data_IF_087068161239
#
_entry.id   IF_087068161239
#
_cell.length_a   1.000
_cell.length_b   1.000
_cell.length_c   1.000
_cell.angle_alpha   90.00
_cell.angle_beta   90.00
_cell.angle_gamma   90.00
#
_symmetry.space_group_name_H-M   'P 1'
#
loop_
_entity.id
_entity.type
_entity.pdbx_description
1 polymer ?
#
# COMPACT_ATOMS: atom_id res chain seq x y z
N UNK A 1 81.24 -70.61 51.88
CA UNK A 1 82.75 -69.64 52.18
C UNK A 1 82.84 -69.08 51.07
N UNK A 2 82.75 -67.33 51.12
CA UNK A 2 83.45 -66.97 50.05
C UNK A 2 83.08 -66.87 48.37
N UNK A 3 82.34 -65.43 47.96
CA UNK A 3 82.84 -65.09 46.49
C UNK A 3 83.18 -65.41 45.27
N UNK A 4 82.05 -65.31 44.33
CA UNK A 4 81.64 -63.89 43.27
C UNK A 4 83.20 -64.16 42.35
N UNK A 5 83.26 -63.37 41.02
CA UNK A 5 82.12 -63.15 40.48
C UNK A 5 82.12 -63.01 38.90
N UNK A 6 80.34 -62.30 38.01
CA UNK A 6 80.35 -61.55 36.98
C UNK A 6 80.85 -61.86 35.70
N UNK A 7 80.21 -61.42 35.04
CA UNK A 7 79.80 -61.21 33.49
C UNK A 7 79.39 -62.39 32.19
N UNK A 8 78.73 -62.04 31.04
CA UNK A 8 78.27 -60.78 30.35
C UNK A 8 76.93 -60.98 29.52
N UNK A 9 76.03 -60.00 29.36
CA UNK A 9 75.26 -59.70 28.82
C UNK A 9 74.87 -60.53 27.06
N UNK A 10 73.76 -60.74 26.65
CA UNK A 10 72.66 -59.71 26.25
C UNK A 10 71.88 -60.42 24.99
N UNK A 11 70.43 -59.90 25.54
CA UNK A 11 68.98 -60.30 24.66
C UNK A 11 68.28 -61.31 24.09
N UNK A 12 67.43 -61.10 24.03
CA UNK A 12 66.06 -60.95 23.76
C UNK A 12 64.65 -60.63 24.59
N UNK A 13 64.26 -59.72 24.42
CA UNK A 13 62.69 -59.83 24.75
C UNK A 13 61.59 -60.49 24.29
N UNK A 14 60.70 -60.61 24.83
CA UNK A 14 59.26 -61.03 25.09
C UNK A 14 58.35 -60.93 26.14
N UNK A 15 57.94 -59.66 25.69
CA UNK A 15 56.79 -59.36 26.85
C UNK A 15 55.62 -58.65 26.49
N UNK A 16 54.56 -59.21 26.49
CA UNK A 16 52.98 -59.14 26.32
C UNK A 16 52.49 -58.06 26.66
N UNK A 17 52.06 -56.93 25.41
CA UNK A 17 51.30 -55.83 25.81
C UNK A 17 50.13 -56.18 26.22
N UNK A 18 49.48 -55.91 27.55
CA UNK A 18 48.04 -55.42 28.03
C UNK A 18 47.44 -53.71 27.33
N UNK A 19 46.06 -54.62 26.39
CA UNK A 19 45.53 -53.48 26.15
C UNK A 19 45.04 -52.79 27.39
N UNK A 20 45.28 -51.57 26.95
CA UNK A 20 45.06 -50.10 27.21
C UNK A 20 43.42 -50.13 27.10
N UNK A 21 42.36 -50.30 27.86
CA UNK A 21 41.14 -49.47 27.33
C UNK A 21 41.23 -47.93 26.33
N UNK A 22 41.31 -47.49 25.49
CA UNK A 22 40.93 -46.50 25.15
C UNK A 22 39.77 -45.81 25.43
N UNK A 23 39.06 -44.44 26.09
CA UNK A 23 38.14 -43.86 26.65
C UNK A 23 38.17 -43.26 25.27
N UNK A 24 37.11 -43.53 24.20
CA UNK A 24 36.63 -42.53 23.03
C UNK A 24 35.82 -41.66 23.85
N UNK A 25 36.44 -40.27 23.83
CA UNK A 25 35.28 -39.02 23.71
C UNK A 25 34.09 -39.42 23.08
N UNK A 26 32.95 -39.63 24.33
CA UNK A 26 31.54 -39.06 23.69
C UNK A 26 31.43 -38.23 22.70
N UNK A 27 31.31 -37.98 21.39
CA UNK A 27 30.78 -37.17 20.84
C UNK A 27 29.71 -36.70 21.26
N UNK A 28 29.73 -35.95 21.93
CA UNK A 28 28.51 -35.06 22.50
C UNK A 28 27.90 -34.54 21.26
N UNK A 29 26.78 -34.90 20.54
CA UNK A 29 25.50 -34.85 19.66
C UNK A 29 25.59 -33.52 19.99
N UNK A 30 26.10 -32.76 19.70
CA UNK A 30 25.50 -30.54 20.40
C UNK A 30 23.84 -30.68 19.67
N UNK A 31 23.26 -30.49 20.77
CA UNK A 31 22.04 -30.06 20.59
C UNK A 31 21.57 -29.78 18.90
N UNK A 32 21.07 -30.47 18.64
CA UNK A 32 19.94 -29.93 17.12
C UNK A 32 19.49 -28.48 17.28
N UNK A 33 20.02 -27.67 17.09
CA UNK A 33 19.79 -26.24 17.14
C UNK A 33 18.06 -26.23 17.65
N UNK A 34 18.30 -25.15 19.32
CA UNK A 34 16.79 -24.88 19.67
C UNK A 34 15.85 -23.74 18.46
N UNK A 35 16.52 -23.67 17.34
CA UNK A 35 15.92 -22.59 16.55
C UNK A 35 14.82 -23.13 15.76
N UNK A 36 13.34 -22.08 15.69
CA UNK A 36 12.13 -23.03 14.92
C UNK A 36 12.59 -23.49 13.93
N UNK A 37 11.62 -24.39 12.87
CA UNK A 37 11.77 -24.80 11.76
C UNK A 37 11.43 -23.93 10.98
N UNK A 38 12.25 -23.90 9.60
CA UNK A 38 11.97 -22.74 8.55
C UNK A 38 10.62 -22.86 7.89
N UNK A 39 9.81 -23.68 8.17
CA UNK A 39 7.98 -23.52 8.51
C UNK A 39 7.64 -22.76 9.19
N UNK A 40 8.05 -23.01 10.13
CA UNK A 40 7.28 -22.19 11.18
C UNK A 40 7.68 -20.93 11.07
N UNK A 41 9.16 -20.79 10.81
CA UNK A 41 9.14 -19.30 10.37
C UNK A 41 8.64 -18.56 9.66
N UNK A 42 8.33 -19.66 8.04
CA UNK A 42 7.18 -19.35 7.48
C UNK A 42 6.17 -19.12 7.15
N UNK A 43 5.32 -19.47 8.42
CA UNK A 43 4.49 -19.86 9.04
C UNK A 43 3.63 -18.36 9.66
N UNK A 44 4.67 -18.22 10.57
CA UNK A 44 4.78 -16.70 10.79
C UNK A 44 4.62 -15.47 10.14
N UNK A 45 5.66 -15.44 8.82
CA UNK A 45 5.60 -14.57 7.98
C UNK A 45 4.63 -14.21 7.06
N UNK A 46 3.54 -15.21 7.19
CA UNK A 46 2.45 -15.19 6.27
C UNK A 46 1.16 -15.14 7.04
N UNK A 47 1.62 -14.99 8.25
CA UNK A 47 0.61 -14.52 9.30
C UNK A 47 0.25 -13.57 9.00
N UNK A 48 1.88 -12.45 9.61
CA UNK A 48 2.07 -11.53 9.81
C UNK A 48 1.22 -10.54 7.80
N UNK A 49 1.72 -11.26 6.89
CA UNK A 49 1.59 -10.72 5.36
C UNK A 49 0.14 -10.69 5.55
N UNK A 50 -0.56 -11.71 6.00
CA UNK A 50 -2.18 -11.95 6.52
C UNK A 50 -3.05 -10.58 7.34
N UNK A 51 -1.96 -9.73 8.14
CA UNK A 51 -2.39 -9.11 9.71
C UNK A 51 -3.12 -9.79 10.63
N UNK A 52 -2.94 -11.27 10.58
CA UNK A 52 -3.64 -12.23 11.37
C UNK A 52 -3.60 -11.06 12.90
N UNK A 53 -3.10 -10.73 13.06
CA UNK A 53 -2.39 -10.23 14.66
C UNK A 53 -3.24 -9.31 15.05
N UNK A 54 -3.37 -8.11 13.77
CA UNK A 54 -4.10 -6.70 14.44
C UNK A 54 -5.83 -6.63 14.64
N UNK A 55 -6.30 -8.27 13.78
CA UNK A 55 -7.82 -8.72 13.96
C UNK A 55 -8.03 -9.52 14.99
N UNK A 56 -7.30 -10.41 15.27
CA UNK A 56 -7.19 -11.24 16.82
C UNK A 56 -6.80 -10.80 17.90
N UNK A 57 -6.70 -9.76 18.46
CA UNK A 57 -5.80 -8.87 18.97
C UNK A 57 -6.59 -7.77 19.83
N UNK A 58 -7.52 -7.94 20.88
CA UNK A 58 -8.07 -6.83 21.34
C UNK A 58 -7.41 -6.11 22.30
N UNK A 59 -7.54 -5.00 22.23
CA UNK A 59 -7.21 -3.78 23.59
C UNK A 59 -7.07 -4.36 24.79
N UNK A 60 -5.50 -4.71 25.47
CA UNK A 60 -5.26 -5.28 26.31
C UNK A 60 -5.03 -6.76 26.34
N UNK A 61 -5.35 -7.13 25.89
CA UNK A 61 -5.67 -9.13 25.22
C UNK A 61 -4.49 -9.13 24.88
N UNK A 62 -3.97 -10.56 25.06
CA UNK A 62 -3.13 -11.46 24.40
C UNK A 62 -2.76 -11.37 23.19
N UNK A 63 -2.25 -11.80 22.09
CA UNK A 63 -2.25 -12.09 21.02
C UNK A 63 -2.74 -13.08 20.29
N UNK A 64 -3.85 -13.12 19.49
CA UNK A 64 -4.46 -13.88 18.45
C UNK A 64 -5.42 -14.28 19.75
N UNK A 65 -5.87 -14.12 20.78
CA UNK A 65 -7.40 -14.43 21.45
C UNK A 65 -8.68 -13.83 20.93
N UNK A 66 -8.46 -12.91 20.46
CA UNK A 66 -9.55 -12.33 19.42
C UNK A 66 -10.60 -11.00 20.77
N UNK A 67 -11.18 -10.96 20.08
CA UNK A 67 -12.19 -9.79 21.13
C UNK A 67 -12.28 -8.11 20.86
N UNK A 68 -11.74 -8.48 19.42
CA UNK A 68 -11.91 -6.73 18.77
C UNK A 68 -13.01 -6.57 18.31
N UNK A 69 -13.53 -5.70 18.73
CA UNK A 69 -15.03 -5.38 18.05
C UNK A 69 -14.67 -4.12 16.42
N UNK A 70 -15.46 -5.21 15.54
CA UNK A 70 -15.41 -4.30 14.73
C UNK A 70 -16.64 -4.17 14.31
N UNK A 71 -17.03 -2.31 13.88
CA UNK A 71 -18.52 -1.99 13.83
C UNK A 71 -18.31 -1.77 12.55
N UNK A 72 -19.92 -2.07 12.06
CA UNK A 72 -20.23 -2.30 11.13
C UNK A 72 -21.85 -1.71 10.94
N UNK A 73 -22.34 -0.98 9.59
CA UNK A 73 -23.58 -0.72 9.26
C UNK A 73 -24.75 -1.48 9.64
N UNK A 74 -24.35 -3.07 9.69
CA UNK A 74 -25.27 -4.15 10.20
C UNK A 74 -25.03 -4.43 11.71
N UNK A 75 -24.07 -3.52 13.07
CA UNK A 75 -23.90 -4.40 14.08
C UNK A 75 -22.74 -4.42 13.99
N UNK A 76 -22.29 -4.99 15.79
CA UNK A 76 -20.70 -5.66 15.71
C UNK A 76 -19.92 -6.57 15.63
N UNK A 77 -19.01 -6.22 14.98
CA UNK A 77 -18.85 -8.07 14.78
C UNK A 77 -17.35 -8.48 15.48
N UNK A 78 -17.13 -9.87 16.70
CA UNK A 78 -16.09 -9.71 17.27
C UNK A 78 -15.39 -10.81 17.07
N UNK A 79 -14.36 -10.75 16.52
CA UNK A 79 -12.93 -11.59 16.14
C UNK A 79 -12.78 -12.83 17.14
N UNK A 80 -12.99 -14.03 16.42
CA UNK A 80 -12.56 -15.23 17.41
C UNK A 80 -11.31 -15.47 17.67
N UNK A 81 -11.30 -16.07 18.90
CA UNK A 81 -9.78 -16.51 19.53
C UNK A 81 -9.14 -17.76 18.24
N UNK A 82 -7.81 -17.92 17.68
CA UNK A 82 -7.08 -18.48 16.95
C UNK A 82 -6.09 -18.87 17.42
N UNK A 83 -5.93 -18.97 18.87
CA UNK A 83 -5.26 -19.63 19.49
C UNK A 83 -5.07 -21.00 19.39
N UNK A 84 -4.38 -22.05 19.87
CA UNK A 84 -4.04 -24.18 19.62
C UNK A 84 -5.04 -24.38 20.83
N UNK A 85 -6.36 -23.48 21.56
CA UNK A 85 -7.17 -23.77 22.70
C UNK A 85 -8.31 -24.68 21.65
N UNK A 86 -8.30 -25.62 22.45
CA UNK A 86 -9.45 -27.04 22.12
C UNK A 86 -10.84 -25.85 22.06
N UNK A 87 -10.88 -25.56 23.27
CA UNK A 87 -12.52 -24.88 23.60
C UNK A 87 -12.57 -23.60 23.40
N UNK A 88 -11.75 -22.59 23.16
CA UNK A 88 -12.01 -21.18 22.82
C UNK A 88 -11.47 -21.03 21.52
N UNK A 89 -10.40 -21.32 21.38
CA UNK A 89 -9.64 -21.23 19.73
C UNK A 89 -9.84 -22.10 18.54
N UNK A 90 -8.58 -22.40 17.69
CA UNK A 90 -8.99 -23.69 17.16
C UNK A 90 -8.28 -24.55 16.92
N UNK A 91 -7.36 -24.79 18.33
CA UNK A 91 -7.14 -26.16 18.81
C UNK A 91 -7.55 -27.69 18.14
N UNK A 92 -9.17 -27.76 17.65
CA UNK A 92 -9.92 -28.44 17.38
C UNK A 92 -9.55 -28.83 15.95
N UNK A 93 -9.46 -27.54 15.06
CA UNK A 93 -9.85 -27.55 14.06
C UNK A 93 -9.29 -28.88 12.92
N UNK A 94 -9.39 -29.25 12.16
CA UNK A 94 -8.49 -30.53 10.95
C UNK A 94 -7.98 -29.68 9.87
N UNK A 95 -7.16 -29.81 9.14
CA UNK A 95 -6.19 -28.91 7.94
C UNK A 95 -7.28 -28.47 6.70
N UNK A 96 -8.16 -29.68 6.97
CA UNK A 96 -9.39 -29.21 6.42
C UNK A 96 -10.52 -28.06 6.57
N UNK A 97 -10.86 -28.35 7.54
CA UNK A 97 -11.61 -27.27 8.71
C UNK A 97 -11.02 -25.75 8.44
N UNK A 98 -10.01 -26.01 8.45
CA UNK A 98 -8.90 -24.80 8.35
C UNK A 98 -8.51 -24.41 6.77
N UNK A 99 -8.54 -25.04 6.33
CA UNK A 99 -8.72 -24.48 4.76
C UNK A 99 -10.20 -24.45 4.47
N UNK A 100 -11.24 -24.50 4.85
CA UNK A 100 -12.54 -24.18 4.47
C UNK A 100 -13.07 -22.99 5.42
N UNK A 101 -12.50 -23.03 6.06
CA UNK A 101 -13.14 -21.72 7.28
C UNK A 101 -11.82 -20.27 6.41
N UNK A 102 -10.86 -20.36 5.88
CA UNK A 102 -9.98 -19.33 5.34
C UNK A 102 -10.39 -19.08 3.70
N UNK A 103 -11.00 -20.35 2.71
CA UNK A 103 -11.03 -20.25 1.75
C UNK A 103 -12.55 -20.34 1.15
N UNK A 104 -13.23 -21.19 2.13
CA UNK A 104 -14.91 -21.23 1.59
C UNK A 104 -15.61 -20.40 2.25
N UNK A 105 -15.29 -19.74 3.20
CA UNK A 105 -15.77 -19.16 4.38
C UNK A 105 -16.77 -20.21 5.39
N UNK A 106 -16.78 -21.26 5.59
CA UNK A 106 -17.18 -21.97 6.33
C UNK A 106 -16.70 -22.84 7.55
N UNK A 107 -17.12 -22.54 8.79
CA UNK A 107 -16.84 -23.07 10.03
C UNK A 107 -16.98 -24.79 9.80
N UNK A 108 -16.10 -25.25 10.70
CA UNK A 108 -16.22 -27.00 11.19
C UNK A 108 -17.40 -27.62 11.43
N UNK A 109 -18.27 -26.81 11.77
CA UNK A 109 -19.54 -26.65 11.93
C UNK A 109 -20.97 -26.76 10.69
N UNK A 110 -20.39 -26.20 8.99
CA UNK A 110 -20.79 -26.31 8.38
C UNK A 110 -22.13 -25.03 8.21
N UNK A 111 -21.37 -23.85 8.91
CA UNK A 111 -22.47 -22.88 9.03
C UNK A 111 -21.48 -21.67 8.33
N UNK A 112 -22.08 -20.80 7.33
CA UNK A 112 -20.95 -19.80 6.65
C UNK A 112 -20.47 -18.84 7.71
N UNK A 113 -19.28 -18.35 7.68
CA UNK A 113 -18.74 -16.66 8.23
C UNK A 113 -19.44 -15.17 7.44
N UNK A 114 -19.44 -14.35 7.90
CA UNK A 114 -18.98 -13.21 7.45
C UNK A 114 -17.87 -13.08 6.80
N UNK A 115 -18.52 -11.82 5.75
CA UNK A 115 -17.02 -11.36 4.93
C UNK A 115 -16.29 -10.55 5.63
N UNK A 116 -16.41 -10.56 6.67
CA UNK A 116 -15.20 -9.74 7.81
C UNK A 116 -14.08 -10.68 7.90
N UNK A 117 -14.16 -11.77 7.99
CA UNK A 117 -13.33 -12.70 7.96
C UNK A 117 -13.22 -13.33 6.29
N UNK A 118 -11.83 -12.13 5.70
CA UNK A 118 -11.68 -11.65 4.07
C UNK A 118 -11.36 -13.04 3.74
N UNK A 119 -12.28 -13.56 3.84
CA UNK A 119 -12.19 -15.18 2.64
C UNK A 119 -12.44 -14.96 1.63
N UNK A 120 -12.90 -14.30 1.18
CA UNK A 120 -13.02 -13.96 -0.29
C UNK A 120 -11.83 -13.20 -0.97
N UNK A 121 -10.94 -12.88 -0.48
CA UNK A 121 -9.07 -13.00 -0.28
C UNK A 121 -8.47 -14.03 -0.45
N UNK A 122 -8.83 -14.77 0.70
CA UNK A 122 -8.13 -15.66 1.31
C UNK A 122 -8.20 -16.72 0.20
N UNK A 123 -9.19 -17.37 -0.27
CA UNK A 123 -9.48 -18.00 -1.53
C UNK A 123 -8.32 -17.97 -2.27
N UNK A 124 -8.12 -16.71 -2.60
CA UNK A 124 -6.58 -16.82 -3.45
C UNK A 124 -5.13 -17.50 -3.39
N UNK A 125 -5.27 -17.86 -1.99
CA UNK A 125 -3.75 -18.15 -0.96
C UNK A 125 -3.89 -19.93 -1.20
N UNK A 126 -2.70 -20.22 -1.66
CA UNK A 126 -2.59 -21.63 -1.77
C UNK A 126 -2.53 -22.56 -0.26
N UNK A 127 -3.06 -23.69 -0.12
CA UNK A 127 -3.48 -24.55 0.82
C UNK A 127 -1.98 -24.40 1.52
N UNK A 128 -1.03 -24.57 0.75
CA UNK A 128 0.32 -25.30 2.13
C UNK A 128 1.00 -23.78 2.55
N UNK A 129 0.84 -22.86 1.79
CA UNK A 129 1.06 -21.30 2.55
C UNK A 129 -0.32 -20.80 3.88
N UNK A 130 -1.45 -21.46 3.73
CA UNK A 130 -2.44 -21.63 5.12
C UNK A 130 -2.00 -22.68 6.08
N UNK A 131 -1.53 -24.16 5.98
CA UNK A 131 -1.27 -24.80 6.79
C UNK A 131 0.21 -24.18 7.51
N UNK A 132 0.97 -23.87 6.82
CA UNK A 132 2.59 -22.88 7.30
C UNK A 132 1.36 -22.10 8.41
N UNK A 133 0.93 -21.33 8.13
CA UNK A 133 0.11 -20.04 9.40
C UNK A 133 -0.35 -20.99 10.53
N UNK A 134 -1.52 -22.40 10.00
CA UNK A 134 -1.79 -23.28 10.62
C UNK A 134 -1.03 -23.58 12.03
N UNK A 135 0.41 -24.15 11.15
CA UNK A 135 1.30 -24.70 11.84
C UNK A 135 1.85 -23.61 13.15
N UNK A 136 2.22 -22.24 12.73
CA UNK A 136 2.38 -21.09 13.30
C UNK A 136 1.25 -20.86 14.40
N UNK A 137 0.33 -20.54 14.08
CA UNK A 137 -0.99 -20.61 15.17
C UNK A 137 -0.98 -21.51 16.12
N UNK A 138 -0.43 -23.06 15.82
CA UNK A 138 -0.69 -24.08 16.57
C UNK A 138 0.56 -23.90 17.70
N UNK A 139 1.35 -23.07 17.34
CA UNK A 139 2.91 -23.44 17.79
C UNK A 139 2.58 -22.49 19.18
N UNK A 140 1.35 -21.25 19.35
CA UNK A 140 1.55 -20.00 20.25
C UNK A 140 0.92 -20.71 21.51
N UNK A 141 1.29 -20.11 22.60
CA UNK A 141 0.51 -20.50 23.98
C UNK A 141 -1.20 -20.54 23.75
N UNK A 142 -1.70 -21.53 24.26
CA UNK A 142 -3.31 -21.44 24.20
C UNK A 142 -3.73 -20.35 25.21
N UNK A 143 -5.01 -19.97 24.59
CA UNK A 143 -5.68 -18.95 25.60
C UNK A 143 -7.32 -19.70 26.01
N UNK A 144 -7.59 -20.18 27.12
CA UNK A 144 -9.13 -19.91 27.07
C UNK A 144 -10.13 -18.64 27.00
N UNK A 145 -9.63 -17.28 26.65
CA UNK A 145 -10.46 -16.43 26.49
C UNK A 145 -11.50 -16.78 25.74
N UNK A 146 -12.86 -16.35 25.97
CA UNK A 146 -13.65 -16.30 24.71
C UNK A 146 -14.31 -15.18 24.55
N UNK A 147 -14.01 -14.51 23.42
CA UNK A 147 -14.51 -13.21 22.28
C UNK A 147 -15.90 -13.03 23.06
N UNK A 148 -16.58 -12.35 23.01
CA UNK A 148 -18.23 -11.65 22.83
C UNK A 148 -18.93 -12.30 21.61
N UNK A 149 -20.30 -12.39 21.77
CA UNK A 149 -20.55 -12.98 20.75
C UNK A 149 -21.17 -12.08 19.54
N UNK A 150 -20.66 -12.39 18.34
CA UNK A 150 -21.14 -11.18 16.97
C UNK A 150 -22.81 -10.50 17.62
N UNK A 151 -22.86 -9.28 17.29
CA UNK A 151 -24.16 -8.74 17.42
C UNK A 151 -24.57 -7.78 16.54
N UNK A 152 -25.55 -8.51 15.38
CA UNK A 152 -25.94 -8.15 14.40
C UNK A 152 -27.16 -7.84 14.27
N UNK A 153 -27.69 -6.72 13.68
CA UNK A 153 -29.39 -6.39 14.06
C UNK A 153 -29.86 -7.46 12.52
N UNK A 154 -31.57 -7.67 13.23
CA UNK A 154 -32.18 -8.86 12.29
C UNK A 154 -32.53 -7.65 10.99
N UNK A 155 -32.49 -8.00 9.71
CA UNK A 155 -31.89 -10.07 9.49
C UNK A 155 -30.33 -10.80 9.31
N UNK A 156 -29.58 -9.43 9.38
CA UNK A 156 -28.11 -9.61 9.27
C UNK A 156 -27.45 -10.61 10.58
N UNK A 157 -28.41 -10.73 11.75
CA UNK A 157 -27.86 -11.96 12.65
C UNK A 157 -28.44 -13.27 12.25
N UNK A 158 -28.80 -13.31 11.26
CA UNK A 158 -29.64 -15.15 11.10
C UNK A 158 -28.05 -15.24 9.79
N UNK A 159 -27.37 -16.37 10.63
CA UNK A 159 -25.63 -16.43 9.94
C UNK A 159 -26.18 -17.36 8.75
N UNK A 160 -26.87 -18.41 8.32
CA UNK A 160 -27.42 -18.63 7.08
C UNK A 160 -27.63 -18.12 6.25
N UNK A 161 -28.82 -16.74 6.25
CA UNK A 161 -28.69 -16.38 5.17
C UNK A 161 -27.21 -15.67 4.11
N UNK A 162 -26.20 -15.89 5.13
CA UNK A 162 -24.61 -15.90 4.36
C UNK A 162 -24.49 -16.69 3.19
N UNK A 163 -25.09 -18.03 3.19
CA UNK A 163 -24.77 -18.66 2.18
C UNK A 163 -25.74 -18.17 0.52
N UNK A 164 -26.62 -17.54 0.74
CA UNK A 164 -27.38 -16.27 -0.19
C UNK A 164 -26.70 -15.71 -0.75
N UNK A 165 -25.55 -14.63 0.47
CA UNK A 165 -24.85 -13.90 -0.14
C UNK A 165 -23.84 -14.85 -0.30
N UNK A 166 -23.10 -15.37 -0.48
CA UNK A 166 -21.61 -16.08 -1.02
C UNK A 166 -22.25 -16.79 -2.61
N UNK A 167 -23.36 -16.97 -2.57
CA UNK A 167 -23.78 -17.79 -4.13
C UNK A 167 -23.51 -16.27 -5.15
N UNK A 168 -23.92 -15.36 -4.22
CA UNK A 168 -24.50 -13.88 -5.29
C UNK A 168 -22.91 -12.88 -5.27
N UNK A 169 -22.06 -13.33 -4.40
CA UNK A 169 -20.67 -12.36 -4.44
C UNK A 169 -19.05 -12.72 -4.43
N UNK A 170 -19.28 -14.16 -4.10
CA UNK A 170 -18.13 -15.00 -3.67
C UNK A 170 -17.66 -15.60 -4.86
N UNK A 171 -16.53 -15.24 -5.52
CA UNK A 171 -15.83 -15.83 -6.38
C UNK A 171 -14.62 -16.45 -5.50
N UNK A 172 -14.91 -17.71 -5.95
CA UNK A 172 -13.59 -19.17 -4.92
C UNK A 172 -12.98 -19.66 -5.92
N UNK A 173 -12.01 -19.44 -6.36
CA UNK A 173 -10.94 -19.77 -6.52
C UNK A 173 -9.34 -19.46 -6.45
N UNK A 174 -7.91 -20.05 -6.79
CA UNK A 174 -6.79 -19.87 -5.94
C UNK A 174 -6.25 -18.88 -7.28
N UNK A 175 -5.60 -18.15 -6.94
CA UNK A 175 -4.80 -17.16 -7.57
C UNK A 175 -4.05 -17.99 -8.90
N UNK A 176 -4.26 -17.22 -9.86
CA UNK A 176 -3.46 -18.21 -10.95
C UNK A 176 -2.01 -17.59 -11.63
N UNK A 177 -0.87 -16.90 -11.54
CA UNK A 177 0.28 -16.77 -12.20
C UNK A 177 0.05 -16.10 -13.65
N UNK A 178 -0.15 -15.06 -14.15
CA UNK A 178 -0.32 -14.60 -15.21
C UNK A 178 0.67 -14.74 -15.95
N UNK A 179 1.34 -15.60 -16.86
CA UNK A 179 2.02 -15.61 -18.01
C UNK A 179 2.83 -14.61 -18.92
N UNK A 180 2.25 -13.75 -18.62
CA UNK A 180 2.13 -12.30 -19.70
C UNK A 180 2.63 -11.21 -18.70
N UNK A 181 3.06 -11.35 -17.44
CA UNK A 181 3.79 -10.87 -16.54
C UNK A 181 4.77 -11.54 -15.68
N UNK A 182 5.84 -10.32 -14.87
CA UNK A 182 7.25 -10.92 -14.18
C UNK A 182 6.91 -11.72 -12.81
N UNK A 183 7.28 -12.29 -12.64
CA UNK A 183 7.32 -13.33 -11.34
C UNK A 183 6.98 -12.44 -9.94
N UNK A 184 8.26 -11.21 -10.29
CA UNK A 184 7.56 -10.04 -9.12
C UNK A 184 6.25 -9.71 -9.25
N UNK A 185 5.84 -9.54 -10.40
CA UNK A 185 4.16 -8.80 -10.20
C UNK A 185 3.78 -9.95 -9.71
N UNK A 186 3.60 -10.82 -10.59
CA UNK A 186 2.71 -12.15 -10.06
C UNK A 186 2.40 -11.98 -8.41
N UNK A 187 3.53 -12.10 -7.39
CA UNK A 187 4.48 -11.94 -6.42
C UNK A 187 3.71 -11.24 -5.73
N UNK A 188 3.52 -10.21 -6.34
CA UNK A 188 2.64 -8.67 -6.00
C UNK A 188 1.43 -9.24 -6.05
N UNK A 189 0.78 -9.46 -7.42
CA UNK A 189 -0.80 -9.88 -7.48
C UNK A 189 -1.61 -10.99 -5.95
N UNK A 190 -0.07 -11.86 -5.83
CA UNK A 190 -0.67 -12.95 -4.92
C UNK A 190 -0.75 -12.24 -3.50
N UNK A 191 0.28 -11.44 -3.17
CA UNK A 191 0.44 -11.00 -1.84
C UNK A 191 -1.15 -9.88 -1.61
N UNK A 192 -1.14 -8.75 -2.52
CA UNK A 192 -2.25 -7.72 -2.51
C UNK A 192 -3.34 -8.53 -2.52
N UNK A 193 -3.75 -9.28 -3.34
CA UNK A 193 -5.43 -9.87 -3.69
C UNK A 193 -5.39 -11.16 -2.37
N UNK A 194 -5.03 -11.73 -2.20
CA UNK A 194 -4.77 -12.83 -1.02
C UNK A 194 -4.93 -12.29 -0.24
N UNK A 195 -3.45 -12.74 1.46
CA UNK A 195 -3.36 -12.28 2.63
C UNK A 195 -3.63 -10.66 2.76
N UNK A 196 -2.76 -9.92 1.62
CA UNK A 196 -2.67 -8.02 2.26
C UNK A 196 -4.46 -7.85 1.86
N UNK A 197 -5.40 -8.71 1.22
CA UNK A 197 -7.05 -8.31 1.08
C UNK A 197 -6.70 -6.79 0.79
N UNK A 198 -6.32 -6.36 0.13
CA UNK A 198 -5.87 -4.65 0.04
C UNK A 198 -7.58 -4.28 -0.49
N UNK A 199 -7.82 -4.62 -1.37
CA UNK A 199 -9.52 -4.34 -1.78
C UNK A 199 -10.20 -4.55 -0.79
N UNK A 200 -10.12 -5.15 0.23
CA UNK A 200 -11.55 -4.72 1.23
C UNK A 200 -11.46 -3.82 1.87
N UNK A 201 -10.19 -2.96 1.76
CA UNK A 201 -10.58 -1.69 2.51
C UNK A 201 -10.68 -0.31 0.97
N UNK A 202 -9.90 -0.89 0.25
CA UNK A 202 -9.79 0.12 -0.97
C UNK A 202 -10.57 -0.27 -2.26
N UNK A 203 -11.74 -0.65 -2.09
CA UNK A 203 -12.78 -1.18 -2.91
C UNK A 203 -14.32 -0.60 -2.67
N UNK A 204 -14.58 -0.02 -3.06
CA UNK A 204 -16.47 0.16 -2.60
C UNK A 204 -17.32 -1.06 -2.47
N UNK A 205 -17.88 -0.65 -1.45
CA UNK A 205 -18.85 -1.60 -1.39
C UNK A 205 -20.18 -1.30 -1.29
N UNK A 206 -21.17 -2.38 -1.81
CA UNK A 206 -22.83 -2.29 -2.29
C UNK A 206 -23.17 -2.52 -0.89
N UNK A 207 -24.65 -2.31 -1.27
CA UNK A 207 -25.90 -1.81 0.24
C UNK A 207 -25.79 -3.67 0.77
N UNK A 208 -24.97 -4.67 0.47
CA UNK A 208 -25.37 -5.69 0.83
C UNK A 208 -23.91 -6.03 1.36
N UNK A 209 -23.00 -4.79 1.13
CA UNK A 209 -21.73 -5.02 2.06
C UNK A 209 -20.63 -6.03 1.13
N UNK A 210 -20.92 -6.10 0.25
CA UNK A 210 -20.25 -6.62 -0.61
C UNK A 210 -19.05 -5.91 -1.39
N UNK A 211 -17.61 -5.83 -1.92
CA UNK A 211 -17.11 -5.24 -2.76
C UNK A 211 -17.76 -5.07 -3.94
N UNK A 212 -17.51 -3.60 -4.73
CA UNK A 212 -17.67 -3.85 -5.83
C UNK A 212 -16.66 -3.88 -7.13
N UNK A 213 -16.34 -5.09 -7.85
CA UNK A 213 -15.51 -5.66 -8.25
C UNK A 213 -15.33 -4.70 -9.88
N UNK A 214 -16.44 -3.89 -10.02
CA UNK A 214 -16.37 -3.12 -11.26
C UNK A 214 -15.69 -2.11 -10.39
N UNK A 215 -15.34 -1.53 -9.21
CA UNK A 215 -14.82 -0.26 -8.99
C UNK A 215 -13.31 -0.77 -8.15
N UNK A 216 -12.42 -1.77 -8.80
CA UNK A 216 -11.96 -2.23 -7.93
C UNK A 216 -10.64 -1.46 -7.70
N UNK A 217 -9.84 -1.53 -6.55
CA UNK A 217 -9.28 -0.49 -6.16
C UNK A 217 -9.38 0.85 -6.22
N UNK A 218 -10.23 1.15 -6.28
CA UNK A 218 -10.74 2.92 -6.44
C UNK A 218 -10.99 3.68 -5.20
N UNK A 219 -10.24 3.06 -4.11
CA UNK A 219 -10.66 3.83 -2.54
C UNK A 219 -12.22 3.58 -2.00
N UNK A 220 -12.40 3.85 -0.84
CA UNK A 220 -13.85 3.64 0.04
C UNK A 220 -13.72 3.99 1.23
N UNK A 221 -14.88 4.51 1.86
CA UNK A 221 -14.64 4.80 3.09
C UNK A 221 -14.89 3.22 4.16
N UNK A 222 -13.91 3.69 5.28
CA UNK A 222 -14.14 2.58 5.98
C UNK A 222 -14.13 2.99 7.41
N UNK A 223 -15.05 2.59 8.20
CA UNK A 223 -14.95 3.04 9.69
C UNK A 223 -15.21 4.96 9.82
N UNK A 224 -15.06 5.09 9.00
CA UNK A 224 -15.12 7.06 8.65
C UNK A 224 -13.89 7.05 8.09
N UNK A 225 -12.70 6.37 8.09
CA UNK A 225 -11.48 6.38 7.30
C UNK A 225 -11.90 6.62 5.74
N UNK A 226 -10.83 7.47 5.02
CA UNK A 226 -11.08 6.94 3.40
C UNK A 226 -9.79 6.48 2.75
N UNK A 227 -10.10 5.09 2.83
CA UNK A 227 -8.95 4.38 1.92
C UNK A 227 -8.80 4.85 0.29
N UNK A 228 -7.69 5.63 0.19
CA UNK A 228 -7.70 6.37 -1.25
C UNK A 228 -7.36 5.54 -2.16
N UNK A 229 -7.84 5.58 -3.25
CA UNK A 229 -7.61 5.41 -4.72
C UNK A 229 -6.13 4.31 -4.91
N UNK A 230 -6.12 3.02 -5.18
CA UNK A 230 -4.78 2.70 -5.43
C UNK A 230 -4.12 2.15 -6.95
N UNK A 231 -5.42 2.54 -7.83
CA UNK A 231 -4.57 2.42 -9.26
C UNK A 231 -3.80 3.50 -9.95
N UNK A 232 -3.46 3.51 -10.78
CA UNK A 232 -2.12 3.95 -11.84
C UNK A 232 -3.03 5.46 -12.32
N UNK A 233 -4.46 5.82 -11.57
CA UNK A 233 -5.00 7.10 -11.54
C UNK A 233 -3.51 8.73 -11.27
N UNK A 234 -3.47 9.62 -11.57
CA UNK A 234 -2.42 11.09 -11.58
C UNK A 234 -3.18 11.58 -10.75
N UNK A 235 -4.37 11.47 -10.79
CA UNK A 235 -4.91 12.86 -9.97
C UNK A 235 -5.71 12.13 -8.18
N UNK A 236 -5.92 11.14 -7.74
CA UNK A 236 -6.66 10.44 -6.99
C UNK A 236 -5.81 9.52 -6.41
N UNK A 237 -4.99 8.34 -7.73
CA UNK A 237 -4.57 7.45 -7.12
C UNK A 237 -3.21 7.27 -6.81
N UNK A 238 -2.26 6.67 -7.37
CA UNK A 238 -0.84 5.99 -6.72
C UNK A 238 -0.14 6.83 -7.76
N UNK A 239 -0.70 6.97 -9.20
CA UNK A 239 0.18 7.13 -10.52
C UNK A 239 1.23 7.93 -10.64
N UNK A 240 1.57 9.19 -9.61
CA UNK A 240 2.59 10.05 -9.12
C UNK A 240 4.02 9.19 -8.81
N UNK A 241 3.62 8.20 -8.07
CA UNK A 241 4.62 7.27 -6.95
C UNK A 241 5.21 6.31 -8.16
N UNK A 242 6.80 6.61 -7.90
CA UNK A 242 7.45 5.43 -8.09
C UNK A 242 7.37 4.06 -7.29
N UNK A 243 7.60 2.84 -8.23
CA UNK A 243 7.58 1.40 -7.48
C UNK A 243 8.88 1.81 -5.95
N UNK A 244 9.58 2.76 -6.21
CA UNK A 244 10.95 2.06 -4.79
C UNK A 244 9.91 3.20 -3.68
N UNK A 245 9.49 4.44 -4.33
CA UNK A 245 8.50 5.52 -3.09
C UNK A 245 7.56 4.55 -2.52
N UNK A 246 6.60 3.76 -3.19
CA UNK A 246 5.85 3.27 -3.16
C UNK A 246 6.02 1.93 -1.68
N UNK A 247 7.05 1.38 -2.25
CA UNK A 247 7.29 0.23 -1.52
C UNK A 247 7.64 0.57 -0.07
N UNK A 248 8.37 1.61 -0.49
CA UNK A 248 9.26 2.71 1.08
C UNK A 248 7.75 3.14 2.09
N UNK A 249 6.96 3.51 1.29
CA UNK A 249 5.44 4.02 2.09
C UNK A 249 4.80 2.42 2.31
N UNK A 250 4.68 1.65 1.91
CA UNK A 250 4.41 0.66 2.55
C UNK A 250 5.12 -0.01 3.93
N UNK A 251 6.20 0.36 3.80
CA UNK A 251 7.44 -0.41 4.45
C UNK A 251 6.98 0.51 5.91
N UNK A 252 7.10 2.08 5.61
CA UNK A 252 7.11 2.73 6.90
C UNK A 252 5.75 3.53 7.19
N UNK A 253 5.00 3.84 6.54
CA UNK A 253 3.95 4.37 6.52
C UNK A 253 4.21 5.79 5.97
N UNK A 254 5.41 6.54 5.88
CA UNK A 254 5.84 7.84 5.43
C UNK A 254 6.00 7.92 3.83
N UNK A 255 5.24 8.83 3.25
CA UNK A 255 5.87 8.83 1.84
C UNK A 255 7.41 9.91 1.78
N UNK A 256 8.17 9.34 0.65
CA UNK A 256 9.27 9.91 0.52
C UNK A 256 8.83 11.47 0.45
N UNK A 257 10.22 12.32 1.41
CA UNK A 257 9.64 13.69 1.58
C UNK A 257 10.03 14.36 -0.21
N UNK A 258 10.58 13.48 -1.14
CA UNK A 258 10.48 14.00 -2.54
C UNK A 258 9.61 14.61 -3.37
N UNK A 259 8.50 13.54 -2.72
CA UNK A 259 6.97 13.87 -3.64
C UNK A 259 6.59 15.30 -3.28
N UNK A 260 7.12 15.39 -1.89
CA UNK A 260 6.40 17.09 -1.17
C UNK A 260 7.55 18.29 -1.27
N UNK A 261 8.85 18.00 -1.38
CA UNK A 261 9.71 19.20 -1.41
C UNK A 261 10.77 18.95 -2.01
N UNK A 262 11.37 19.36 -2.60
CA UNK A 262 12.89 19.09 -3.43
C UNK A 262 13.77 19.94 -2.91
N UNK A 263 13.64 20.59 -1.75
CA UNK A 263 14.63 21.03 -0.17
C UNK A 263 13.62 21.40 1.22
N UNK A 264 14.36 20.10 1.39
CA UNK A 264 13.67 20.04 3.42
C UNK A 264 13.72 21.32 3.56
N UNK A 265 12.73 21.99 3.45
CA UNK A 265 12.69 23.04 5.25
C UNK A 265 12.23 22.38 6.26
N UNK A 266 12.63 22.31 7.25
CA UNK A 266 12.74 21.44 8.75
C UNK A 266 11.55 21.93 9.30
N UNK A 267 10.38 22.85 8.95
CA UNK A 267 9.17 23.51 9.41
C UNK A 267 8.28 23.08 8.57
N UNK A 268 8.77 22.79 7.56
CA UNK A 268 7.53 22.08 6.61
C UNK A 268 7.11 20.47 5.96
N UNK A 269 7.31 20.09 7.22
CA UNK A 269 7.29 18.61 7.13
C UNK A 269 5.35 18.20 6.84
N UNK A 270 5.20 18.11 5.54
CA UNK A 270 4.30 17.67 5.44
C UNK A 270 4.36 15.81 4.22
N UNK A 271 5.22 15.24 5.28
CA UNK A 271 5.54 14.02 4.69
C UNK A 271 3.77 13.17 4.76
N UNK A 272 3.46 12.68 3.28
CA UNK A 272 2.45 12.05 3.70
C UNK A 272 2.62 11.17 4.13
N UNK A 273 1.64 10.95 5.66
CA UNK A 273 1.73 10.05 6.69
C UNK A 273 0.85 8.79 6.88
N UNK A 274 0.54 7.43 6.95
CA UNK A 274 -0.71 6.55 7.17
C UNK A 274 -1.25 7.17 8.45
N UNK A 275 -2.29 7.22 8.72
CA UNK A 275 -3.58 7.79 9.89
C UNK A 275 -4.14 6.89 9.62
N UNK A 276 -5.24 6.43 10.70
CA UNK A 276 -6.16 5.39 11.16
C UNK A 276 -5.64 4.01 10.98
N UNK A 277 -6.63 3.52 10.10
CA UNK A 277 -6.62 1.41 10.23
C UNK A 277 -5.72 1.37 9.26
N UNK A 278 -4.85 2.11 7.97
CA UNK A 278 -3.43 1.81 7.33
C UNK A 278 -2.39 1.83 8.24
N UNK A 279 -2.42 3.12 9.68
CA UNK A 279 -1.58 2.96 9.94
C UNK A 279 -1.09 1.83 11.55
N UNK A 280 -2.10 0.95 11.26
CA UNK A 280 -1.95 -0.22 12.29
C UNK A 280 -1.99 -1.30 10.90
N UNK A 281 -2.31 -1.58 9.84
CA UNK A 281 -1.77 -2.39 9.08
C UNK A 281 -0.04 -1.92 8.51
N UNK A 282 0.24 -1.50 8.70
CA UNK A 282 1.69 -0.94 8.51
C UNK A 282 2.48 -1.01 9.85
N UNK A 283 1.54 -1.01 10.96
CA UNK A 283 3.05 -1.26 12.20
C UNK A 283 2.53 -2.58 12.55
N UNK A 284 1.52 -3.36 12.07
CA UNK A 284 1.21 -4.84 12.45
C UNK A 284 1.69 -5.72 11.74
N UNK A 285 1.48 -5.41 10.07
CA UNK A 285 2.26 -6.31 9.31
C UNK A 285 3.27 -5.87 8.13
N UNK A 286 2.82 -4.64 7.09
CA UNK A 286 3.71 -4.51 6.16
C UNK A 286 5.01 -3.94 6.49
N UNK A 287 5.11 -3.74 7.66
CA UNK A 287 6.36 -2.72 8.15
C UNK A 287 7.65 -3.81 8.30
N UNK A 288 7.17 -5.63 8.67
CA UNK A 288 7.74 -6.60 9.08
C UNK A 288 8.40 -7.57 7.97
N UNK A 289 7.65 -7.27 6.43
CA UNK A 289 7.69 -7.82 5.33
C UNK A 289 8.91 -7.66 4.85
N UNK A 290 9.54 -8.38 3.59
CA UNK A 290 10.88 -8.78 2.97
C UNK A 290 10.53 -7.20 1.97
N UNK A 291 11.45 -6.13 1.89
CA UNK A 291 11.58 -5.38 0.82
C UNK A 291 11.25 -6.08 -0.48
N UNK A 292 11.57 -7.42 -1.09
CA UNK A 292 11.29 -7.77 -2.03
C UNK A 292 9.85 -7.99 -2.44
N UNK A 293 8.65 -8.24 -1.32
CA UNK A 293 7.63 -8.59 -1.55
C UNK A 293 7.15 -7.16 -1.57
N UNK A 294 7.30 -6.44 -0.74
CA UNK A 294 6.99 -5.15 -0.51
C UNK A 294 7.15 -4.37 -1.99
N UNK A 295 8.15 -4.58 -2.24
CA UNK A 295 8.86 -4.25 -3.82
C UNK A 295 7.44 -5.01 -4.79
N UNK A 296 7.08 -5.94 -4.76
CA UNK A 296 6.31 -7.25 -5.78
C UNK A 296 5.32 -6.38 -5.84
N UNK A 297 4.27 -5.86 -3.97
CA UNK A 297 3.17 -5.30 -4.23
C UNK A 297 3.29 -4.32 -4.83
N UNK A 298 3.63 -2.85 -4.70
CA UNK A 298 4.12 -1.84 -5.73
C UNK A 298 4.25 -1.83 -7.08
N UNK A 299 4.66 -2.84 -7.50
CA UNK A 299 5.05 -3.01 -8.69
C UNK A 299 3.61 -3.63 -9.32
N UNK A 300 2.91 -4.47 -8.72
CA UNK A 300 1.39 -4.86 -9.13
C UNK A 300 0.16 -3.63 -8.92
N UNK A 301 0.67 -2.84 -7.61
CA UNK A 301 -0.08 -1.95 -7.58
C UNK A 301 -0.28 -0.60 -9.11
N UNK A 302 0.91 -0.45 -8.99
CA UNK A 302 1.46 0.16 -10.25
C UNK A 302 0.99 0.28 -11.29
N UNK A 303 0.59 -1.17 -11.93
CA UNK A 303 -0.07 -1.59 -12.86
C UNK A 303 -1.61 -1.61 -13.08
N UNK A 304 -2.17 -1.58 -11.97
CA UNK A 304 -3.80 -1.07 -12.04
C UNK A 304 -4.19 0.07 -12.89
N UNK A 305 -4.93 -0.63 -13.65
CA UNK A 305 -5.53 0.72 -14.53
C UNK A 305 -6.38 1.33 -13.93
N UNK A 306 -6.36 3.00 -14.33
CA UNK A 306 -7.21 3.96 -13.67
C UNK A 306 -8.58 3.88 -14.55
N UNK A 307 -9.35 3.71 -13.32
CA UNK A 307 -10.88 3.32 -13.65
C UNK A 307 -11.41 4.60 -14.47
N UNK A 308 -11.10 5.55 -13.93
CA UNK A 308 -11.35 6.95 -14.83
C UNK A 308 -10.25 7.00 -15.75
N UNK A 309 -10.32 6.33 -17.09
CA UNK A 309 -9.41 7.27 -18.21
C UNK A 309 -10.08 8.37 -17.74
N UNK A 310 -8.30 9.12 -17.87
CA UNK A 310 -7.52 10.40 -17.56
C UNK A 310 -8.76 11.40 -18.10
N UNK A 311 -9.00 11.71 -17.23
CA UNK A 311 -10.19 13.45 -17.28
C UNK A 311 -8.78 13.97 -17.89
N UNK A 312 -8.18 13.63 -18.61
CA UNK A 312 -7.32 14.28 -20.05
C UNK A 312 -8.40 15.79 -20.72
N UNK A 313 -10.00 15.40 -19.92
CA UNK A 313 -10.70 16.74 -19.82
C UNK A 313 -10.49 17.00 -18.85
N UNK A 314 -10.34 18.05 -18.23
CA UNK A 314 -10.39 18.85 -16.97
C UNK A 314 -11.80 19.49 -17.09
N UNK A 315 -13.25 19.41 -16.29
CA UNK A 315 -14.18 20.18 -16.26
C UNK A 315 -13.94 21.35 -16.84
N UNK A 316 -14.37 21.60 -18.18
CA UNK A 316 -14.41 23.21 -18.47
C UNK A 316 -15.43 24.09 -17.29
N UNK A 317 -14.48 24.74 -17.18
CA UNK A 317 -14.91 25.69 -15.91
C UNK A 317 -16.41 26.70 -17.39
N UNK A 318 -17.53 26.87 -16.18
CA UNK A 318 -18.89 26.99 -16.83
C UNK A 318 -17.80 28.51 -17.69
N UNK A 319 -17.32 29.08 -17.34
CA UNK A 319 -17.02 30.15 -17.80
C UNK A 319 -16.01 30.43 -19.40
N UNK A 320 -16.14 29.20 -19.53
CA UNK A 320 -14.99 28.77 -21.14
C UNK A 320 -16.21 27.91 -21.70
N UNK A 321 -16.04 28.03 -23.35
CA UNK A 321 -16.45 26.90 -23.68
C UNK A 321 -15.55 25.95 -24.10
N UNK A 322 -16.20 24.73 -24.70
CA UNK A 322 -15.11 23.74 -24.61
C UNK A 322 -13.73 23.67 -25.84
N UNK A 323 -14.35 24.47 -26.66
CA UNK A 323 -13.51 25.10 -27.99
C UNK A 323 -12.15 26.19 -27.36
N UNK A 324 -12.89 27.21 -26.61
CA UNK A 324 -11.99 28.21 -26.36
C UNK A 324 -10.72 27.35 -25.00
N UNK A 325 -11.24 26.47 -24.17
CA UNK A 325 -10.25 25.49 -23.33
C UNK A 325 -10.08 24.49 -23.91
N UNK A 326 -9.97 24.16 -24.78
CA UNK A 326 -8.86 22.87 -26.03
C UNK A 326 -7.62 23.77 -26.23
N UNK A 327 -8.43 25.21 -26.85
CA UNK A 327 -7.16 25.89 -27.76
C UNK A 327 -6.21 26.47 -26.95
N UNK A 328 -7.14 26.85 -25.52
CA UNK A 328 -6.16 27.48 -24.32
C UNK A 328 -5.12 26.62 -23.71
N UNK A 329 -5.48 25.22 -23.63
CA UNK A 329 -4.71 23.98 -23.33
C UNK A 329 -3.51 23.96 -24.21
N UNK A 330 -3.77 23.93 -25.52
CA UNK A 330 -3.24 23.32 -26.22
C UNK A 330 -1.97 24.69 -26.50
N UNK A 331 -2.33 25.57 -26.23
CA UNK A 331 -1.43 26.89 -26.42
C UNK A 331 -0.73 27.03 -25.16
N UNK A 332 -1.09 26.35 -23.71
CA UNK A 332 -0.58 26.35 -22.51
C UNK A 332 0.55 25.41 -22.65
N UNK A 333 -0.01 24.18 -23.12
CA UNK A 333 0.81 22.99 -22.71
C UNK A 333 2.38 23.36 -23.89
N UNK A 334 1.81 24.10 -25.03
CA UNK A 334 2.62 24.10 -26.32
C UNK A 334 4.03 25.37 -25.76
N UNK A 335 3.39 26.25 -25.26
CA UNK A 335 4.34 27.28 -24.81
C UNK A 335 4.40 27.51 -23.20
N UNK A 336 4.24 26.82 -22.17
CA UNK A 336 3.54 27.54 -20.60
C UNK A 336 4.20 25.88 -19.64
N UNK A 337 3.66 24.83 -20.23
CA UNK A 337 3.90 23.70 -19.20
C UNK A 337 5.41 23.46 -18.97
N UNK A 338 6.39 23.64 -19.91
CA UNK A 338 7.48 22.95 -19.51
C UNK A 338 8.72 23.73 -18.75
N UNK A 339 7.68 25.11 -17.97
CA UNK A 339 8.34 25.87 -17.07
C UNK A 339 7.12 25.62 -15.93
N UNK A 340 5.54 26.21 -15.61
CA UNK A 340 4.66 26.67 -15.16
C UNK A 340 3.90 24.98 -14.62
N UNK A 341 4.63 23.69 -15.71
CA UNK A 341 4.33 22.57 -15.14
C UNK A 341 2.72 22.27 -15.85
N UNK A 342 2.61 20.89 -15.96
CA UNK A 342 0.86 20.71 -16.59
C UNK A 342 -0.32 21.21 -15.65
N UNK A 343 -0.58 21.30 -14.31
CA UNK A 343 -1.15 21.89 -13.65
C UNK A 343 -1.44 23.24 -12.65
N UNK A 344 -0.07 24.40 -13.33
CA UNK A 344 -0.25 25.10 -13.09
C UNK A 344 0.93 25.90 -11.19
N UNK A 345 1.59 24.16 -11.04
CA UNK A 345 2.13 24.03 -10.14
C UNK A 345 3.43 25.22 -10.22
N UNK A 346 3.48 25.52 -10.92
CA UNK A 346 5.49 26.13 -11.18
C UNK A 346 6.25 24.93 -10.32
N UNK A 347 7.30 25.42 -10.80
CA UNK A 347 8.47 24.75 -10.16
C UNK A 347 9.40 26.28 -9.14
N UNK A 348 9.39 26.34 -8.06
CA UNK A 348 10.12 27.02 -6.73
C UNK A 348 11.53 26.53 -6.90
N UNK A 349 12.58 27.85 -7.03
CA UNK A 349 12.47 29.30 -6.63
C UNK A 349 12.08 30.01 -8.09
N UNK A 350 12.10 28.99 -9.36
CA UNK A 350 12.41 29.51 -10.59
C UNK A 350 11.15 30.19 -11.46
N UNK A 351 10.23 29.01 -11.12
CA UNK A 351 8.82 29.49 -11.88
C UNK A 351 7.63 29.29 -10.85
N UNK A 352 7.18 30.36 -10.86
CA UNK A 352 5.78 30.62 -9.93
C UNK A 352 4.57 29.68 -10.28
N UNK A 353 4.08 29.36 -9.08
CA UNK A 353 2.61 28.46 -9.17
C UNK A 353 1.46 29.63 -10.24
N UNK A 354 0.84 29.07 -11.21
CA UNK A 354 -0.26 29.57 -11.64
C UNK A 354 -1.87 29.08 -11.01
N UNK A 355 -1.54 27.74 -9.76
CA UNK A 355 -2.37 27.15 -9.42
C UNK A 355 -2.83 28.57 -8.10
N UNK A 356 -3.97 28.51 -8.00
CA UNK A 356 -4.31 29.15 -6.78
C UNK A 356 -3.73 30.87 -6.53
N UNK A 357 -3.32 31.06 -7.70
CA UNK A 357 -2.40 32.94 -7.45
C UNK A 357 -3.34 33.65 -7.70
N UNK A 358 -3.05 34.71 -6.36
CA UNK A 358 -3.98 35.82 -5.85
C UNK A 358 -3.95 36.65 -7.36
N UNK A 359 -2.16 36.80 -8.23
CA UNK A 359 -2.18 37.35 -9.35
C UNK A 359 -2.89 36.83 -10.25
N UNK A 360 -3.17 35.55 -10.70
CA UNK A 360 -3.87 35.06 -11.51
C UNK A 360 -5.48 35.53 -11.18
N UNK A 361 -5.87 35.43 -10.14
CA UNK A 361 -7.16 35.62 -9.58
C UNK A 361 -7.36 36.87 -9.75
N UNK A 362 -7.14 38.13 -9.76
CA UNK A 362 -7.68 39.59 -9.66
C UNK A 362 -8.42 39.67 -10.67
N UNK A 363 -9.08 40.79 -10.15
CA UNK A 363 -10.76 40.97 -10.98
C UNK A 363 -10.42 41.50 -12.07
N UNK A 364 -9.14 42.27 -12.18
CA UNK A 364 -8.29 43.21 -13.26
C UNK A 364 -7.32 41.79 -14.52
N UNK A 365 -7.50 41.35 -15.19
CA UNK A 365 -6.45 40.53 -15.92
C UNK A 365 -4.84 41.40 -16.58
N UNK A 366 -4.99 42.20 -15.91
CA UNK A 366 -3.38 43.34 -16.38
C UNK A 366 -2.45 42.70 -16.24
N UNK A 367 -2.27 42.17 -14.81
CA UNK A 367 -1.08 41.99 -14.81
C UNK A 367 -0.55 40.11 -15.15
N UNK A 368 -1.44 39.31 -15.53
CA UNK A 368 -1.55 38.07 -16.12
C UNK A 368 -1.30 38.84 -17.32
N UNK A 369 -1.81 39.46 -18.55
CA UNK A 369 -1.39 39.68 -19.56
C UNK A 369 -0.43 40.81 -19.74
N UNK A 370 0.40 41.66 -18.84
CA UNK A 370 1.31 42.27 -18.82
C UNK A 370 2.32 41.19 -18.72
N UNK A 371 2.71 40.42 -17.85
CA UNK A 371 3.62 39.53 -17.83
C UNK A 371 3.65 38.34 -19.18
N UNK A 372 2.09 37.85 -19.28
CA UNK A 372 2.62 37.45 -21.32
C UNK A 372 3.30 38.01 -21.94
N UNK A 373 2.44 39.33 -22.13
CA UNK A 373 3.07 40.06 -23.20
C UNK A 373 4.88 40.28 -22.63
N UNK A 374 5.01 40.95 -22.11
CA UNK A 374 6.76 41.30 -21.55
C UNK A 374 7.33 40.12 -21.05
N UNK A 375 7.20 38.88 -20.36
CA UNK A 375 7.79 38.34 -20.20
C UNK A 375 8.46 38.63 -18.91
N UNK A 376 9.33 38.28 -18.17
CA UNK A 376 10.59 38.91 -17.28
C UNK A 376 11.81 39.71 -17.66
N UNK A 377 12.06 40.74 -17.20
CA UNK A 377 12.99 41.60 -17.76
C UNK A 377 14.32 40.37 -18.27
N UNK A 378 14.87 41.50 -19.46
CA UNK A 378 15.67 40.66 -20.08
C UNK A 378 16.95 41.19 -19.44
N UNK A 379 16.75 41.92 -18.66
CA UNK A 379 18.40 42.50 -17.65
C UNK A 379 18.02 41.62 -16.42
N UNK A 380 18.69 40.25 -15.77
CA UNK A 380 18.44 39.82 -14.71
C UNK A 380 19.09 40.90 -13.58
N UNK A 381 19.16 41.73 -13.38
CA UNK A 381 19.49 42.65 -12.63
C UNK A 381 18.76 43.68 -12.59
N UNK A 382 17.44 44.01 -13.61
CA UNK A 382 16.14 44.54 -13.88
C UNK A 382 15.05 43.97 -12.73
N UNK A 383 15.62 42.35 -13.02
CA UNK A 383 14.36 41.11 -12.50
C UNK A 383 14.37 41.59 -10.71
N UNK A 384 13.49 41.44 -10.03
CA UNK A 384 13.45 41.35 -8.69
C UNK A 384 13.73 39.92 -7.91
N UNK A 385 14.44 38.78 -8.96
CA UNK A 385 14.79 37.73 -8.81
C UNK A 385 15.83 37.20 -9.77
N UNK A 386 17.06 37.00 -9.56
CA UNK A 386 18.29 36.82 -11.12
C UNK A 386 17.84 35.45 -11.44
N UNK A 387 16.99 34.60 -11.35
CA UNK A 387 16.28 33.55 -11.38
C UNK A 387 15.28 33.26 -11.76
N UNK A 388 14.37 34.43 -12.40
CA UNK A 388 13.14 34.62 -12.80
C UNK A 388 13.25 34.59 -14.25
N UNK A 389 13.18 33.64 -15.13
CA UNK A 389 12.90 33.49 -16.53
C UNK A 389 11.58 33.21 -17.00
N UNK A 390 10.84 34.02 -17.97
CA UNK A 390 9.65 34.52 -18.70
C UNK A 390 9.75 34.97 -20.16
N UNK A 391 9.75 34.05 -21.10
CA UNK A 391 9.79 34.58 -22.63
C UNK A 391 8.62 35.35 -22.82
N UNK A 392 8.62 36.80 -23.28
CA UNK A 392 8.01 37.14 -23.72
C UNK A 392 7.25 36.47 -24.99
N UNK A 393 5.61 36.19 -25.16
CA UNK A 393 5.00 36.18 -26.05
C UNK A 393 4.08 36.73 -27.03
N UNK A 394 4.22 38.38 -26.67
CA UNK A 394 4.09 39.75 -27.76
C UNK A 394 4.67 39.47 -29.01
N UNK A 395 5.43 38.71 -29.20
CA UNK A 395 5.45 39.38 -30.84
C UNK A 395 5.45 37.52 -30.99
N UNK A 396 5.19 36.60 -30.34
CA UNK A 396 4.86 34.79 -30.82
C UNK A 396 3.73 34.93 -31.07
N UNK A 397 2.84 35.12 -30.34
CA UNK A 397 1.35 34.62 -30.39
C UNK A 397 0.51 35.78 -30.64
N UNK A 398 -0.71 35.77 -31.50
CA UNK A 398 -1.80 36.68 -31.30
C UNK A 398 -2.20 37.32 -30.72
N UNK A 399 -3.24 38.11 -30.84
CA UNK A 399 -3.87 38.63 -29.41
C UNK A 399 -5.27 37.92 -29.07
N UNK A 400 -6.01 37.20 -29.95
CA UNK A 400 -6.33 35.97 -30.08
C UNK A 400 -6.18 34.92 -28.91
N UNK A 401 -4.93 34.31 -29.34
CA UNK A 401 -4.17 33.56 -28.67
C UNK A 401 -3.86 33.84 -27.29
N UNK A 402 -3.19 34.94 -26.82
CA UNK A 402 -2.87 35.08 -25.68
C UNK A 402 -3.86 35.13 -24.75
N UNK A 403 -5.08 35.97 -25.39
CA UNK A 403 -6.74 35.91 -24.30
C UNK A 403 -6.81 34.40 -24.44
N UNK A 404 -7.10 33.48 -24.76
CA UNK A 404 -7.56 32.08 -24.72
C UNK A 404 -6.71 31.37 -24.14
N UNK A 405 -5.04 31.60 -23.98
CA UNK A 405 -4.15 30.91 -22.67
C UNK A 405 -4.38 31.92 -21.56
N UNK A 406 -4.89 32.86 -21.65
CA UNK A 406 -4.67 33.52 -20.25
C UNK A 406 -6.42 33.64 -19.60
N UNK A 407 -7.38 33.12 -20.32
CA UNK A 407 -8.64 32.25 -19.95
C UNK A 407 -8.71 31.16 -19.38
N UNK A 408 -7.92 30.32 -20.18
CA UNK A 408 -7.28 29.10 -19.45
C UNK A 408 -6.49 29.15 -18.57
N UNK A 409 -5.35 29.38 -17.95
CA UNK A 409 -4.82 29.60 -16.90
C UNK A 409 -5.26 30.28 -15.78
N UNK A 410 -6.95 31.07 -16.33
CA UNK A 410 -7.13 32.16 -14.80
C UNK A 410 -8.51 31.35 -14.72
N UNK A 411 -9.15 29.52 -15.25
CA UNK A 411 -10.15 29.18 -15.22
C UNK A 411 -9.99 27.88 -14.71
N UNK A 412 -8.71 27.36 -14.68
CA UNK A 412 -8.01 26.07 -13.86
C UNK A 412 -7.54 26.37 -13.02
N UNK A 413 -7.23 25.23 -12.13
CA UNK A 413 -6.45 24.58 -10.97
C UNK A 413 -6.51 25.58 -10.02
N UNK A 414 -8.42 25.80 -9.27
CA UNK A 414 -8.96 26.76 -8.49
C UNK A 414 -8.74 27.34 -8.59
N UNK A 415 -8.79 28.51 -9.86
CA UNK A 415 -9.16 29.53 -10.10
C UNK A 415 -10.07 29.74 -10.84
N UNK A 416 -10.59 30.97 -10.63
CA UNK A 416 -12.00 31.36 -10.97
C UNK A 416 -12.81 32.90 -11.12
N UNK A 417 -11.46 33.39 -12.29
CA UNK A 417 -11.59 34.94 -12.26
C UNK A 417 -11.74 34.77 -14.00
N UNK A 418 -12.41 36.18 -13.93
CA UNK A 418 -13.10 35.80 -15.69
C UNK A 418 -12.56 35.93 -16.71
N UNK A 419 -13.00 35.13 -17.89
CA UNK A 419 -12.29 34.99 -19.25
C UNK A 419 -11.49 36.50 -19.97
N UNK A 420 -10.67 36.50 -20.52
CA UNK A 420 -9.92 37.61 -21.21
C UNK A 420 -10.58 37.22 -22.54
N UNK A 421 -10.51 39.16 -23.07
CA UNK A 421 -10.97 39.04 -24.55
C UNK A 421 -9.87 39.71 -25.41
N UNK A 422 -9.47 39.12 -26.64
CA UNK A 422 -8.63 40.03 -27.50
C UNK A 422 -8.42 41.60 -27.35
N UNK A 423 -9.53 41.90 -27.40
CA UNK A 423 -9.77 43.68 -27.01
C UNK A 423 -8.77 44.16 -25.99
N UNK A 424 -8.84 43.61 -24.91
CA UNK A 424 -8.30 43.72 -23.48
C UNK A 424 -6.79 43.40 -23.81
N UNK A 425 -6.12 42.00 -24.46
CA UNK A 425 -4.45 42.41 -24.89
C UNK A 425 -4.12 43.09 -25.84
N UNK A 426 -5.36 43.48 -26.70
CA UNK A 426 -4.55 44.60 -27.85
C UNK A 426 -4.28 45.64 -27.00
N UNK A 427 -5.40 46.15 -26.02
CA UNK A 427 -5.20 47.97 -25.37
C UNK A 427 -4.06 47.74 -24.64
N UNK A 428 -3.34 46.31 -24.28
CA UNK A 428 -2.02 46.52 -23.23
C UNK A 428 -1.04 46.07 -24.01
N UNK A 429 -1.36 45.61 -25.44
CA UNK A 429 -0.04 45.13 -26.23
C UNK A 429 0.55 46.90 -26.56
N UNK A 430 0.21 47.95 -26.85
CA UNK A 430 0.73 48.93 -27.25
C UNK A 430 1.38 49.79 -25.65
#
# INVERSE_FOLDING_TARGET
MRFRPLALTANLLCASALAVAGDKPAETAAAASDLPSARLVYGQYMATAGDCIACHTRPDGKAFEGGLPIDTPFGTIYTPNITPSKGAGIGSFSDEDFLHALQDGISPSGHPYYPALPYPSFTKVKDDDLLAIKEYLMSLEPSNYQPPKTDLRWPFSVRDLMFGWQEIYFDKGRFQPDPSHSDEWNRGAYLVEGLGHCGACHTPRNMAGATEPSEAMTGAIVDGWYAPDLTSDLSQGIGRWSVDELATFLQTGKAPAELDAKEPDPSDASATEVLGPMAEVVHDSLSKLHASDLRAMAVYLKDLPPKTELRNQPKVPDVLTEAAYEQGRAIYTKNCSGCHQDYGQGLKPYFPALRDNPVVNAELPNDVLKTLLLGAPADPSEAFSPNVMMPAFGSVLTDEQIATVASYIRANWGNDASPVTAEAVKALRK
#
